data_IF_997774801066
#
_entry.id   IF_997774801066
#
_cell.length_a   1.000
_cell.length_b   1.000
_cell.length_c   1.000
_cell.angle_alpha   90.00
_cell.angle_beta   90.00
_cell.angle_gamma   90.00
#
_symmetry.space_group_name_H-M   'P 1'
#
loop_
_entity.id
_entity.type
_entity.pdbx_description
1 polymer ?
#
# COMPACT_ATOMS: atom_id res chain seq x y z
N UNK A 1 -8.01 -0.16 1.21
CA UNK A 1 -9.63 -0.79 1.91
C UNK A 1 -9.64 -2.15 1.29
N UNK A 2 -10.43 -3.28 2.10
CA UNK A 2 -10.65 -4.52 1.43
C UNK A 2 -12.10 -5.12 1.51
N UNK A 3 -12.69 -5.60 0.81
CA UNK A 3 -14.00 -6.11 0.53
C UNK A 3 -14.24 -7.48 -0.09
N UNK A 4 -15.10 -8.46 0.60
CA UNK A 4 -15.34 -9.78 0.29
C UNK A 4 -16.08 -9.76 -1.34
N UNK A 5 -16.72 -8.79 -1.28
CA UNK A 5 -17.02 -8.74 -2.66
C UNK A 5 -18.73 -9.01 -2.63
N UNK A 6 -19.41 -8.33 -1.76
CA UNK A 6 -21.27 -8.48 -1.74
C UNK A 6 -21.60 -7.08 -2.39
N UNK A 7 -20.39 -7.02 -3.64
CA UNK A 7 -20.88 -5.29 -4.11
C UNK A 7 -20.51 -4.33 -4.00
N UNK A 8 -19.88 -3.77 -4.97
CA UNK A 8 -18.73 -2.52 -4.86
C UNK A 8 -19.53 -1.31 -4.41
N UNK A 9 -20.43 -0.84 -4.30
CA UNK A 9 -20.93 -0.12 -3.51
C UNK A 9 -21.52 -0.19 -2.44
N UNK A 10 -22.32 -1.40 -1.64
CA UNK A 10 -22.92 -1.92 -0.75
C UNK A 10 -22.68 -1.85 0.22
N UNK A 11 -21.23 -1.09 0.60
CA UNK A 11 -20.80 -0.92 2.30
C UNK A 11 -19.62 -1.75 3.01
N UNK A 12 -19.57 -2.53 2.51
CA UNK A 12 -18.81 -3.84 2.86
C UNK A 12 -16.96 -3.55 2.69
N UNK A 13 -16.56 -2.48 3.21
CA UNK A 13 -15.10 -2.10 3.16
C UNK A 13 -14.67 -2.22 4.38
N UNK A 14 -13.48 -2.41 4.99
CA UNK A 14 -13.14 -2.84 5.73
C UNK A 14 -11.43 -1.85 5.26
N UNK A 15 -11.32 -0.62 6.02
CA UNK A 15 -9.91 0.29 5.84
C UNK A 15 -8.77 -0.72 6.18
N UNK A 16 -7.45 -0.52 5.73
CA UNK A 16 -6.28 -1.47 6.05
C UNK A 16 -5.62 -0.41 6.05
N UNK A 17 -5.45 0.72 5.68
CA UNK A 17 -4.46 1.90 5.79
C UNK A 17 -5.32 3.25 5.67
N UNK A 18 -4.92 4.29 6.21
CA UNK A 18 -5.47 5.28 6.09
C UNK A 18 -4.37 6.52 6.34
N UNK A 19 -3.83 7.62 5.58
CA UNK A 19 -3.17 8.76 6.03
C UNK A 19 -4.06 10.46 5.47
N UNK A 20 -3.38 11.19 6.01
CA UNK A 20 -4.75 11.92 6.05
C UNK A 20 -4.09 14.01 6.42
N UNK A 21 -3.38 13.34 7.54
CA UNK A 21 -2.61 14.73 7.75
C UNK A 21 -1.03 14.76 8.63
N UNK A 22 -0.51 13.81 8.43
CA UNK A 22 0.75 13.32 8.68
C UNK A 22 1.07 12.84 10.45
N UNK A 23 0.35 13.00 10.82
CA UNK A 23 0.36 12.95 12.22
C UNK A 23 0.71 11.73 13.39
N UNK A 24 0.64 10.34 12.24
CA UNK A 24 1.25 9.73 12.33
C UNK A 24 2.74 9.24 11.46
N UNK A 25 4.22 8.91 12.31
CA UNK A 25 4.87 8.54 11.79
C UNK A 25 4.96 6.73 11.42
N UNK A 26 5.05 6.58 10.31
CA UNK A 26 5.18 5.40 9.37
C UNK A 26 6.29 4.44 9.02
N UNK A 27 7.49 5.24 8.89
CA UNK A 27 8.57 4.95 9.22
C UNK A 27 9.14 4.23 11.09
N UNK A 28 8.73 2.70 10.41
CA UNK A 28 8.23 1.98 12.13
C UNK A 28 8.90 0.81 11.64
N UNK A 29 9.56 -0.01 12.71
CA UNK A 29 9.73 -1.57 12.51
C UNK A 29 9.46 -2.74 11.91
N UNK A 30 9.77 -3.49 11.75
CA UNK A 30 8.28 -5.24 11.38
C UNK A 30 7.78 -5.35 12.36
N UNK A 31 8.01 -5.52 13.68
CA UNK A 31 7.42 -5.97 14.49
C UNK A 31 5.85 -4.39 14.52
N UNK A 32 6.04 -3.75 14.27
CA UNK A 32 4.83 -2.87 14.24
C UNK A 32 4.24 -2.99 13.15
N UNK A 33 4.48 -3.42 11.62
CA UNK A 33 4.09 -3.00 10.35
C UNK A 33 3.50 -4.56 10.56
N UNK A 34 3.54 -5.81 11.39
CA UNK A 34 3.07 -7.06 11.62
C UNK A 34 1.64 -6.78 12.52
N UNK A 35 2.00 -5.99 13.48
CA UNK A 35 0.67 -5.47 14.65
C UNK A 35 -0.10 -4.62 14.26
N UNK A 36 0.05 -3.59 13.93
CA UNK A 36 -0.43 -2.59 13.33
C UNK A 36 -0.34 -1.39 14.36
N UNK A 37 -0.62 -0.18 13.49
CA UNK A 37 0.14 1.23 14.54
C UNK A 37 -1.08 2.49 13.93
N UNK A 38 -0.97 3.38 14.60
CA UNK A 38 -1.96 4.82 15.12
C UNK A 38 -3.49 4.39 15.49
N UNK A 39 -4.18 5.25 15.30
CA UNK A 39 -5.53 5.53 15.28
C UNK A 39 -6.89 5.86 14.02
N UNK A 40 -7.70 4.66 14.67
CA UNK A 40 -8.77 4.34 13.43
C UNK A 40 -9.70 5.98 13.49
N UNK A 41 -9.63 6.60 14.39
CA UNK A 41 -10.16 8.02 13.95
C UNK A 41 -9.12 8.59 13.25
N UNK A 42 -8.36 8.52 13.31
CA UNK A 42 -7.35 9.14 12.29
C UNK A 42 -5.83 8.41 11.29
N UNK A 43 -4.65 8.44 11.38
CA UNK A 43 -4.08 7.72 10.18
C UNK A 43 -3.73 6.25 11.05
N UNK A 44 -4.01 5.52 10.42
CA UNK A 44 -3.24 3.82 10.61
C UNK A 44 -3.31 3.06 10.02
N UNK A 45 -2.31 1.74 10.36
CA UNK A 45 -2.32 0.79 9.52
C UNK A 45 -2.85 -0.49 10.32
N UNK A 46 -3.58 -1.50 9.49
CA UNK A 46 -4.32 -2.18 10.18
C UNK A 46 -3.03 -3.97 10.84
N UNK A 47 -2.49 -3.56 10.55
CA UNK A 47 -1.28 -5.17 10.66
C UNK A 47 -1.46 -6.24 9.53
N UNK A 48 -0.09 -6.68 9.41
CA UNK A 48 0.41 -7.59 8.08
C UNK A 48 -0.39 -8.88 8.94
N UNK A 49 -0.24 -8.75 9.56
CA UNK A 49 -0.71 -10.39 10.85
C UNK A 49 -2.32 -10.25 10.46
N UNK A 50 -2.96 -9.05 11.01
CA UNK A 50 -4.72 -9.05 10.62
C UNK A 50 -4.80 -8.88 9.09
N UNK A 51 -4.36 -8.36 8.31
CA UNK A 51 -4.50 -8.58 6.79
C UNK A 51 -4.83 -10.27 6.06
N UNK A 52 -3.15 -10.80 6.30
CA UNK A 52 -3.08 -12.03 6.66
C UNK A 52 -4.47 -13.10 6.99
N UNK A 53 -4.69 -12.69 8.15
CA UNK A 53 -6.38 -13.62 9.20
C UNK A 53 -7.45 -13.38 8.10
N UNK A 54 -7.19 -11.99 7.51
CA UNK A 54 -8.48 -11.51 6.92
C UNK A 54 -9.09 -12.29 5.28
N UNK A 55 -7.65 -12.48 4.99
CA UNK A 55 -7.58 -12.54 2.79
C UNK A 55 -7.25 -14.14 2.67
N UNK A 56 -6.54 -14.57 4.27
CA UNK A 56 -6.37 -16.51 3.73
C UNK A 56 -7.33 -17.21 3.17
N UNK A 57 -8.86 -16.93 3.79
CA UNK A 57 -9.45 -18.27 3.44
C UNK A 57 -10.92 -17.84 2.63
N UNK A 58 -10.78 -16.59 1.70
CA UNK A 58 -11.81 -15.82 1.01
C UNK A 58 -10.84 -15.12 0.22
N UNK A 59 -11.96 -14.76 -1.27
CA UNK A 59 -11.20 -13.74 -1.63
C UNK A 59 -11.61 -12.22 -1.80
N UNK A 60 -10.82 -11.56 -1.33
CA UNK A 60 -11.03 -9.80 -1.52
C UNK A 60 -10.43 -9.31 -2.55
N UNK A 61 -11.30 -8.25 -2.35
CA UNK A 61 -11.32 -7.27 -3.72
C UNK A 61 -10.23 -6.04 -2.71
N UNK A 62 -9.26 -5.62 -3.44
CA UNK A 62 -9.02 -3.98 -2.89
C UNK A 62 -9.37 -2.38 -3.83
N UNK A 63 -9.84 -1.67 -2.92
CA UNK A 63 -9.96 0.12 -3.30
C UNK A 63 -8.60 0.34 -2.91
N UNK A 64 -8.09 1.70 -3.76
CA UNK A 64 -7.26 2.70 -3.34
C UNK A 64 -7.81 3.47 -3.86
N UNK A 65 -7.93 4.94 -2.66
CA UNK A 65 -8.35 5.85 -3.07
C UNK A 65 -7.21 6.79 -2.45
N UNK A 66 -6.89 7.76 -3.44
CA UNK A 66 -6.36 8.65 -3.65
C UNK A 66 -6.75 10.39 -3.67
N UNK A 67 -6.26 11.12 -2.88
CA UNK A 67 -6.44 12.66 -3.62
C UNK A 67 -5.05 13.24 -3.38
N UNK A 68 -5.08 14.58 -4.06
CA UNK A 68 -3.79 14.71 -4.06
C UNK A 68 -3.92 16.64 -3.03
N UNK A 69 -2.57 17.38 -3.29
CA UNK A 69 -3.25 18.62 -2.63
C UNK A 69 -3.95 19.55 -2.85
N UNK A 70 -4.06 19.55 -4.41
CA UNK A 70 -5.16 20.07 -5.52
C UNK A 70 -6.66 19.87 -5.02
N UNK A 71 -6.73 18.65 -3.90
CA UNK A 71 -8.44 17.99 -4.01
C UNK A 71 -8.43 17.21 -4.99
N UNK A 72 -8.06 17.11 -6.10
CA UNK A 72 -8.04 15.97 -7.35
C UNK A 72 -8.19 14.55 -6.40
N UNK A 73 -9.26 13.68 -7.26
CA UNK A 73 -9.48 12.55 -6.46
C UNK A 73 -9.50 11.09 -7.60
N UNK A 74 -8.60 10.11 -7.12
CA UNK A 74 -8.43 9.22 -8.17
C UNK A 74 -8.80 7.89 -7.49
N UNK A 75 -8.79 6.85 -8.22
CA UNK A 75 -9.03 5.36 -7.41
C UNK A 75 -8.06 4.27 -8.31
N UNK A 76 -8.07 3.40 -8.05
CA UNK A 76 -7.75 1.92 -8.09
C UNK A 76 -8.35 0.70 -7.42
N UNK A 77 -9.20 -0.24 -8.49
CA UNK A 77 -9.67 -1.21 -8.06
C UNK A 77 -8.86 -2.44 -8.08
N UNK A 78 -8.88 -3.74 -7.46
CA UNK A 78 -8.28 -4.79 -7.44
C UNK A 78 -9.01 -6.06 -7.47
N UNK A 79 -10.02 -6.87 -8.63
CA UNK A 79 -10.37 -7.44 -7.89
C UNK A 79 -10.10 -8.88 -7.09
N UNK A 80 -8.83 -9.15 -6.97
CA UNK A 80 -8.21 -9.92 -5.55
C UNK A 80 -7.17 -9.34 -4.96
N UNK A 81 -7.15 -9.64 -3.88
CA UNK A 81 -5.68 -9.21 -3.04
C UNK A 81 -5.51 -10.11 -1.61
N UNK A 82 -4.82 -10.86 -1.64
CA UNK A 82 -4.56 -11.21 -0.33
C UNK A 82 -2.79 -10.86 -0.29
N UNK A 83 -2.56 -11.05 1.26
CA UNK A 83 -1.33 -11.38 1.60
C UNK A 83 -0.89 -13.13 2.23
N UNK A 84 0.23 -13.47 2.01
CA UNK A 84 0.48 -14.52 2.58
C UNK A 84 1.32 -14.64 3.83
N UNK A 85 1.40 -15.64 4.88
CA UNK A 85 1.73 -15.87 6.13
C UNK A 85 3.04 -15.36 6.51
N UNK A 86 3.43 -15.00 7.76
CA UNK A 86 4.79 -14.11 8.27
C UNK A 86 6.36 -15.39 7.84
N UNK A 87 6.39 -16.60 7.68
CA UNK A 87 7.16 -17.17 7.09
C UNK A 87 7.25 -16.84 5.55
N UNK A 88 6.60 -16.95 4.59
CA UNK A 88 6.54 -16.23 3.24
C UNK A 88 6.84 -14.97 3.63
N UNK A 89 6.54 -14.12 4.43
CA UNK A 89 7.17 -12.36 4.37
C UNK A 89 6.07 -12.18 4.31
N UNK A 90 5.23 -12.25 4.10
CA UNK A 90 3.77 -11.82 4.03
C UNK A 90 3.37 -11.12 2.58
N UNK A 91 3.76 -12.24 1.53
CA UNK A 91 3.83 -11.60 0.31
C UNK A 91 2.70 -11.28 -0.58
N UNK A 92 2.97 -10.33 -1.23
CA UNK A 92 1.52 -9.81 -2.04
C UNK A 92 0.99 -10.31 -2.94
N UNK A 93 -0.53 -11.06 -3.12
CA UNK A 93 -0.91 -11.17 -4.42
C UNK A 93 -1.80 -10.63 -4.41
N UNK A 94 -1.86 -9.97 -6.11
CA UNK A 94 -2.98 -8.90 -6.41
C UNK A 94 -3.17 -9.31 -7.72
N UNK A 95 -4.70 -9.07 -8.41
CA UNK A 95 -4.81 -8.90 -9.86
C UNK A 95 -5.66 -8.08 -10.21
N UNK A 96 -6.56 -8.32 -11.23
CA UNK A 96 -7.71 -7.61 -12.17
C UNK A 96 -8.11 -6.34 -11.83
N UNK A 97 -6.97 -5.60 -12.25
CA UNK A 97 -6.73 -3.71 -11.91
C UNK A 97 -7.76 -3.29 -12.64
N UNK A 98 -8.64 -2.15 -12.18
CA UNK A 98 -9.72 -1.61 -13.13
C UNK A 98 -9.15 -0.21 -12.54
N UNK A 99 -8.68 0.43 -13.46
CA UNK A 99 -8.58 2.12 -13.37
C UNK A 99 -9.82 2.99 -12.99
N UNK A 100 -9.95 4.28 -11.72
CA UNK A 100 -10.82 4.46 -11.37
C UNK A 100 -9.60 6.27 -11.58
N UNK A 101 -8.91 6.66 -12.34
CA UNK A 101 -8.27 7.47 -12.64
C UNK A 101 -6.88 7.86 -11.76
N UNK A 102 -6.38 6.78 -10.88
CA UNK A 102 -5.42 6.74 -10.11
C UNK A 102 -4.14 5.71 -10.92
N UNK A 103 -4.06 5.17 -11.82
CA UNK A 103 -3.47 4.00 -12.70
C UNK A 103 -3.90 2.92 -11.90
N UNK A 104 -2.57 1.85 -12.36
CA UNK A 104 -2.07 0.90 -11.41
C UNK A 104 -0.72 0.94 -11.89
N UNK A 105 -0.28 1.07 -10.59
CA UNK A 105 0.94 1.18 -9.58
C UNK A 105 1.20 -0.24 -8.62
N UNK A 106 0.01 -1.02 -8.43
CA UNK A 106 0.50 -2.12 -7.30
C UNK A 106 0.96 -3.45 -7.80
N UNK A 107 0.26 -3.22 -9.51
CA UNK A 107 0.42 -5.03 -9.97
C UNK A 107 1.91 -4.82 -10.10
N UNK A 108 2.67 -4.33 -10.44
CA UNK A 108 3.72 -4.49 -10.64
C UNK A 108 4.83 -4.64 -9.11
N UNK A 109 4.37 -4.84 -8.02
CA UNK A 109 4.98 -5.60 -6.79
C UNK A 109 3.74 -6.88 -6.47
N UNK A 110 3.14 -7.18 -7.29
CA UNK A 110 2.92 -8.63 -6.84
C UNK A 110 3.81 -9.56 -7.12
N UNK A 111 3.66 -10.70 -6.04
CA UNK A 111 4.65 -11.35 -5.36
C UNK A 111 5.67 -11.08 -4.60
N UNK A 112 5.52 -9.86 -4.31
CA UNK A 112 6.98 -9.17 -3.36
C UNK A 112 6.71 -9.78 -1.76
N UNK A 113 8.08 -9.65 -1.54
CA UNK A 113 7.54 -9.51 0.11
C UNK A 113 7.35 -8.45 0.64
N UNK A 114 7.26 -8.36 2.08
CA UNK A 114 7.01 -6.80 2.61
C UNK A 114 8.77 -6.68 3.01
N UNK A 115 9.07 -5.46 3.08
CA UNK A 115 10.44 -4.85 3.74
C UNK A 115 9.88 -3.66 4.71
N UNK A 116 10.44 -3.82 5.74
CA UNK A 116 10.88 -2.35 6.44
C UNK A 116 12.57 -2.15 6.89
N UNK A 117 12.76 -1.24 7.54
CA UNK A 117 14.15 -0.80 7.61
C UNK A 117 15.05 -1.95 8.86
N UNK A 118 14.51 -2.96 8.88
CA UNK A 118 14.79 -3.43 10.21
C UNK A 118 14.86 -4.72 10.20
N UNK A 119 14.03 -4.92 8.59
CA UNK A 119 13.78 -6.72 7.93
C UNK A 119 13.48 -6.22 6.40
N UNK A 120 14.95 -6.41 6.03
CA UNK A 120 14.85 -6.71 4.07
C UNK A 120 14.67 -7.89 3.89
N UNK A 121 13.71 -8.09 3.02
CA UNK A 121 13.11 -8.83 2.45
C UNK A 121 12.69 -8.51 0.48
N UNK A 122 13.40 -7.49 0.03
CA UNK A 122 13.01 -6.94 -0.91
C UNK A 122 14.44 -7.47 -2.30
N UNK A 123 14.20 -7.69 -3.12
CA UNK A 123 15.58 -7.87 -4.36
C UNK A 123 16.57 -7.42 -4.49
N UNK A 124 16.75 -6.18 -3.94
CA UNK A 124 18.04 -5.01 -4.42
C UNK A 124 18.92 -5.44 -3.30
N UNK A 125 20.28 -5.11 -3.57
CA UNK A 125 21.44 -5.43 -2.72
C UNK A 125 21.31 -4.43 -1.78
N UNK A 126 20.65 -3.00 -2.17
CA UNK A 126 20.50 -2.28 -0.48
C UNK A 126 19.04 -2.38 0.11
N UNK A 127 19.04 -2.07 1.70
CA UNK A 127 17.72 -1.90 1.85
C UNK A 127 16.73 -0.83 1.39
N UNK A 128 15.59 -1.04 0.75
CA UNK A 128 14.78 0.35 -0.14
C UNK A 128 13.77 0.76 0.92
N UNK A 129 13.60 0.12 2.14
CA UNK A 129 13.01 0.82 3.03
C UNK A 129 13.82 1.29 4.05
N UNK A 130 14.85 1.44 4.38
CA UNK A 130 16.37 2.01 4.88
C UNK A 130 16.07 3.56 3.83
N UNK A 131 16.51 3.46 2.17
CA UNK A 131 16.67 3.94 1.44
C UNK A 131 15.37 5.40 0.83
N UNK A 132 14.55 4.81 1.20
CA UNK A 132 13.31 6.02 0.90
C UNK A 132 12.29 5.75 2.27
N UNK A 133 12.68 5.45 3.22
CA UNK A 133 12.09 5.73 4.01
C UNK A 133 10.84 5.46 4.22
N UNK A 134 10.44 4.04 4.25
CA UNK A 134 8.78 3.64 3.94
C UNK A 134 8.88 2.42 4.19
N UNK A 135 7.68 1.41 3.99
CA UNK A 135 7.97 -0.03 4.07
C UNK A 135 6.78 -0.67 3.20
N UNK A 136 6.94 -1.19 2.54
CA UNK A 136 6.17 -1.82 1.09
C UNK A 136 6.69 -3.42 0.80
N UNK A 137 5.84 -3.95 -0.11
CA UNK A 137 6.07 -4.53 -1.33
C UNK A 137 6.73 -4.77 -1.95
N UNK A 138 8.52 -4.28 -1.87
CA UNK A 138 9.11 -3.66 -3.19
C UNK A 138 9.51 -4.94 -4.16
N UNK A 139 9.54 -4.61 -4.83
CA UNK A 139 10.73 -5.29 -6.01
C UNK A 139 11.50 -5.08 -6.66
N UNK A 140 12.00 -3.64 -6.13
CA UNK A 140 13.02 -3.02 -7.19
C UNK A 140 12.32 -1.34 -6.60
N UNK A 141 13.41 -0.60 -6.56
CA UNK A 141 13.05 0.65 -6.61
C UNK A 141 12.51 1.13 -7.76
N UNK A 142 11.56 1.36 -8.44
CA UNK A 142 10.52 2.17 -9.31
C UNK A 142 9.42 3.05 -9.22
N UNK A 143 9.89 4.86 -9.10
CA UNK A 143 8.58 5.90 -9.16
C UNK A 143 7.95 5.64 -8.33
N UNK A 144 8.32 6.21 -6.82
CA UNK A 144 7.29 7.45 -6.08
C UNK A 144 7.99 9.03 -6.33
N UNK A 145 9.19 8.93 -6.51
CA UNK A 145 10.05 10.16 -6.91
C UNK A 145 10.36 10.51 -8.01
N UNK A 146 9.41 11.04 -9.35
CA UNK A 146 9.65 12.27 -9.88
C UNK A 146 7.74 12.49 -10.66
N UNK A 147 7.80 13.80 -9.95
CA UNK A 147 7.11 14.79 -10.83
C UNK A 147 7.55 15.78 -10.13
N UNK A 148 8.91 16.26 -10.50
CA UNK A 148 8.95 18.35 -10.24
C UNK A 148 7.89 18.70 -11.75
N UNK A 149 6.82 19.27 -10.70
CA UNK A 149 6.66 20.15 -12.09
C UNK A 149 7.39 20.84 -12.78
N UNK A 150 7.28 20.98 -14.16
CA UNK A 150 8.29 22.05 -14.38
C UNK A 150 8.31 23.11 -14.42
N UNK A 151 9.45 23.77 -14.05
CA UNK A 151 9.78 25.22 -13.21
C UNK A 151 9.79 25.70 -15.35
N UNK A 152 8.99 26.41 -15.26
CA UNK A 152 8.92 27.59 -16.21
C UNK A 152 10.27 28.58 -16.27
N UNK A 153 10.80 28.06 -17.07
CA UNK A 153 12.33 29.45 -16.90
C UNK A 153 11.28 30.19 -17.94
N UNK A 154 11.31 31.48 -17.18
CA UNK A 154 11.43 32.64 -18.06
C UNK A 154 12.39 33.09 -18.75
N UNK A 155 12.26 33.44 -19.71
CA UNK A 155 13.51 34.26 -21.18
C UNK A 155 13.30 35.52 -20.60
N UNK A 156 14.48 36.54 -20.13
CA UNK A 156 14.33 37.43 -20.46
C UNK A 156 14.83 37.30 -21.88
#
# INVERSE_FOLDING_TARGET
MISDGKGEDNGGWTVIQRRMDGSVNFYRPWKEYKRGFGNVEGEYWLGLENMYQLTRNRKYMLRVDLEDFEKRKGSALYSSFSVDCETDGYKLHVSGSKDGGAGDSLSFHNEQKFTTFDKDQDTYENNCAKLYLWAFWSRAILFLKNDPSPVSEGTD
#
